data_IF_650339930148
#
_entry.id   IF_650339930148
#
_cell.length_a   1.000
_cell.length_b   1.000
_cell.length_c   1.000
_cell.angle_alpha   90.00
_cell.angle_beta   90.00
_cell.angle_gamma   90.00
#
_symmetry.space_group_name_H-M   'P 1'
#
loop_
_entity.id
_entity.type
_entity.pdbx_description
1 polymer ?
#
# COMPACT_ATOMS: atom_id res chain seq x y z
N UNK A 1 -6.56 12.80 7.59
CA UNK A 1 -5.02 12.38 7.83
C UNK A 1 -4.78 13.45 6.33
N UNK A 2 -3.98 14.65 6.58
CA UNK A 2 -3.45 14.92 5.35
C UNK A 2 -2.09 14.05 4.70
N UNK A 3 -1.61 14.38 3.59
CA UNK A 3 -0.53 13.98 3.13
C UNK A 3 0.84 14.14 4.12
N UNK A 4 1.05 15.21 4.73
CA UNK A 4 2.24 16.09 5.24
C UNK A 4 2.43 15.51 6.87
N UNK A 5 1.05 14.95 7.34
CA UNK A 5 0.80 14.23 8.73
C UNK A 5 0.93 12.88 7.76
N UNK A 6 1.10 12.20 7.38
CA UNK A 6 1.08 10.75 6.88
C UNK A 6 2.88 10.99 6.53
N UNK A 7 3.06 11.76 5.55
CA UNK A 7 4.57 11.39 5.49
C UNK A 7 5.82 11.56 6.93
N UNK A 8 5.07 12.71 7.97
CA UNK A 8 5.63 12.71 9.07
C UNK A 8 6.06 11.84 9.92
N UNK A 9 4.74 11.07 9.86
CA UNK A 9 4.85 9.84 10.01
C UNK A 9 5.52 8.31 9.70
N UNK A 10 5.37 8.72 8.62
CA UNK A 10 6.06 7.22 8.16
C UNK A 10 7.27 7.91 8.09
N UNK A 11 8.15 8.52 8.00
CA UNK A 11 9.53 9.46 8.16
C UNK A 11 10.12 8.57 9.62
N UNK A 12 9.41 9.32 10.75
CA UNK A 12 9.63 8.88 12.31
C UNK A 12 9.48 7.20 12.08
N UNK A 13 8.91 6.30 11.64
CA UNK A 13 8.51 5.23 11.47
C UNK A 13 9.35 4.11 11.11
N UNK A 14 10.64 4.91 10.13
CA UNK A 14 11.21 3.60 9.26
C UNK A 14 12.34 2.99 10.12
N UNK A 15 12.85 2.11 9.41
CA UNK A 15 13.78 1.21 10.25
C UNK A 15 15.06 2.08 10.02
N UNK A 16 15.95 1.88 11.41
CA UNK A 16 16.94 2.59 11.52
C UNK A 16 17.78 2.55 10.63
N UNK A 17 18.44 4.05 9.92
CA UNK A 17 19.16 4.18 8.70
C UNK A 17 18.37 3.72 7.54
N UNK A 18 17.18 3.42 7.17
CA UNK A 18 16.64 2.77 6.02
C UNK A 18 16.41 4.56 5.14
N UNK A 19 15.97 4.63 4.17
CA UNK A 19 15.97 6.11 3.47
C UNK A 19 14.88 6.09 2.71
N UNK A 20 13.68 6.45 2.58
CA UNK A 20 12.28 7.04 2.13
C UNK A 20 12.47 7.05 0.18
N UNK A 21 12.32 6.00 -0.05
CA UNK A 21 12.16 6.25 -1.63
C UNK A 21 10.98 7.01 -2.29
N UNK A 22 9.72 7.03 -1.38
CA UNK A 22 8.12 7.56 -1.31
C UNK A 22 7.52 6.75 -1.05
N UNK A 23 6.08 7.46 -1.15
CA UNK A 23 5.06 6.75 -0.59
C UNK A 23 3.74 6.97 -1.00
N UNK A 24 2.57 6.13 -0.98
CA UNK A 24 1.51 6.30 -1.61
C UNK A 24 0.42 5.51 -0.65
N UNK A 25 -1.17 6.29 -0.97
CA UNK A 25 -1.84 6.03 -0.54
C UNK A 25 -2.80 4.71 -1.35
N UNK A 26 -3.50 3.15 -0.78
CA UNK A 26 -3.94 2.23 -0.99
C UNK A 26 -4.64 1.88 -0.49
N UNK A 27 -5.78 1.29 -0.66
CA UNK A 27 -7.05 0.58 -0.03
C UNK A 27 -6.77 -0.87 -0.45
N UNK A 28 -7.36 -1.65 0.27
CA UNK A 28 -7.55 -3.29 0.19
C UNK A 28 -9.17 -3.53 0.29
N UNK A 29 -9.33 -3.88 -0.67
CA UNK A 29 -10.98 -3.71 -1.30
C UNK A 29 -11.81 -5.22 0.07
N UNK A 30 -12.97 -4.67 0.11
CA UNK A 30 -13.49 -6.25 1.08
C UNK A 30 -13.50 -7.29 0.19
N UNK A 31 -14.22 -8.28 0.25
CA UNK A 31 -13.99 -9.47 -0.23
C UNK A 31 -15.44 -9.28 -0.91
N UNK A 32 -15.51 -9.23 -2.20
CA UNK A 32 -16.82 -9.16 -3.24
C UNK A 32 -17.86 -9.81 -2.46
N UNK A 33 -18.19 -10.69 -1.83
CA UNK A 33 -18.66 -11.39 -1.15
C UNK A 33 -20.04 -10.68 -0.39
N UNK A 34 -18.94 -10.24 0.76
CA UNK A 34 -19.40 -9.28 1.30
C UNK A 34 -20.24 -8.37 0.99
N UNK A 35 -20.03 -7.38 -0.03
CA UNK A 35 -20.92 -6.87 -0.65
C UNK A 35 -22.04 -6.79 -1.07
N UNK A 36 -22.79 -8.23 -0.82
CA UNK A 36 -24.01 -8.46 -1.29
C UNK A 36 -24.76 -8.85 0.24
N UNK A 37 -23.89 -9.02 1.09
CA UNK A 37 -24.55 -9.35 2.42
C UNK A 37 -24.37 -8.19 3.44
N UNK A 38 -23.61 -7.09 2.81
CA UNK A 38 -23.39 -6.02 3.96
C UNK A 38 -24.25 -4.48 3.45
N UNK A 39 -24.34 -5.00 2.16
CA UNK A 39 -25.10 -3.94 1.49
C UNK A 39 -24.15 -2.44 1.38
N UNK A 40 -24.39 -1.51 2.15
CA UNK A 40 -23.53 -0.11 1.58
C UNK A 40 -22.86 -0.20 2.94
N UNK A 41 -22.74 -0.84 3.92
CA UNK A 41 -21.86 -1.58 4.95
C UNK A 41 -20.25 -1.85 4.35
N UNK A 42 -20.60 -2.42 3.52
CA UNK A 42 -19.31 -3.01 3.34
C UNK A 42 -18.37 -2.32 3.01
N UNK A 43 -18.33 -0.89 2.90
CA UNK A 43 -17.20 0.24 2.95
C UNK A 43 -16.32 0.35 4.34
N UNK A 44 -16.88 -0.17 5.19
CA UNK A 44 -16.29 -0.52 6.91
C UNK A 44 -15.10 -1.34 6.90
N UNK A 45 -15.15 -2.63 5.86
CA UNK A 45 -14.69 -3.34 6.09
C UNK A 45 -13.23 -3.46 5.14
N UNK A 46 -13.30 -2.62 4.22
CA UNK A 46 -12.18 -1.73 3.45
C UNK A 46 -11.23 -1.73 4.82
N UNK A 47 -9.88 -1.81 4.31
CA UNK A 47 -8.70 -1.19 4.61
C UNK A 47 -7.96 -0.40 4.24
N UNK A 48 -7.53 0.63 4.87
CA UNK A 48 -6.81 1.63 4.36
C UNK A 48 -5.05 1.47 4.49
N UNK A 49 -4.15 1.47 3.74
CA UNK A 49 -2.70 2.10 3.97
C UNK A 49 -2.11 2.94 3.19
N UNK A 50 -1.31 3.12 4.02
CA UNK A 50 -0.40 4.32 3.20
C UNK A 50 1.00 3.33 2.81
N UNK A 51 1.66 3.21 1.71
CA UNK A 51 2.51 2.01 1.12
C UNK A 51 3.96 2.72 1.32
N UNK A 52 4.54 2.73 2.00
CA UNK A 52 6.37 3.09 2.17
C UNK A 52 7.29 2.54 1.66
N UNK A 53 7.74 2.95 0.31
CA UNK A 53 8.57 1.97 -0.55
C UNK A 53 10.28 3.05 -0.29
N UNK A 54 10.88 2.15 0.48
CA UNK A 54 12.34 2.22 1.15
C UNK A 54 13.33 1.88 0.26
N UNK A 55 14.87 1.88 0.69
CA UNK A 55 15.98 1.27 0.03
C UNK A 55 16.08 -0.10 0.21
N UNK A 56 15.55 -0.63 1.81
CA UNK A 56 15.52 -1.75 2.32
C UNK A 56 14.58 -2.53 2.08
N UNK A 57 13.24 -1.92 1.66
CA UNK A 57 11.87 -2.60 1.60
C UNK A 57 10.67 -2.29 1.30
N UNK A 58 9.55 -2.72 1.88
CA UNK A 58 8.46 -1.81 1.90
C UNK A 58 7.68 -2.03 3.19
N UNK A 59 7.04 -1.29 3.64
CA UNK A 59 6.27 -0.84 4.83
C UNK A 59 5.05 -0.44 4.77
N UNK A 60 4.20 -1.16 5.06
CA UNK A 60 2.66 -1.07 4.98
C UNK A 60 2.18 -0.95 6.27
N UNK A 61 1.45 0.38 6.47
CA UNK A 61 0.81 1.53 7.67
C UNK A 61 -0.40 1.08 7.20
N UNK A 62 -0.84 0.50 8.22
CA UNK A 62 -2.58 0.22 8.24
C UNK A 62 -3.08 1.02 8.73
N UNK A 63 -4.01 1.75 8.52
CA UNK A 63 -5.43 2.45 8.89
C UNK A 63 -6.30 2.13 9.37
N UNK A 64 -7.34 2.89 10.82
CA UNK A 64 -8.40 2.30 10.88
C UNK A 64 -9.23 3.18 10.34
N UNK A 65 -10.60 3.04 10.54
CA UNK A 65 -12.04 4.06 10.05
C UNK A 65 -11.69 5.23 9.99
N UNK A 66 -10.88 5.70 11.19
CA UNK A 66 -11.33 7.12 10.78
C UNK A 66 -9.94 7.80 10.68
N UNK A 67 -8.95 7.05 9.60
CA UNK A 67 -7.93 7.15 9.14
C UNK A 67 -6.47 7.93 10.30
N UNK A 68 -6.32 7.10 10.96
CA UNK A 68 -5.16 6.83 12.33
C UNK A 68 -4.62 5.66 11.86
N UNK A 69 -3.39 5.93 12.16
CA UNK A 69 -2.28 4.60 12.12
C UNK A 69 -2.54 3.89 13.26
N UNK A 70 -2.88 2.28 12.88
CA UNK A 70 -2.88 1.12 13.95
C UNK A 70 -1.79 -0.02 14.11
N UNK A 71 -1.34 0.01 12.62
CA UNK A 71 -0.53 -1.00 12.47
C UNK A 71 0.65 -0.86 11.59
N UNK A 72 1.58 -1.26 11.86
CA UNK A 72 2.72 -1.14 10.72
C UNK A 72 3.75 -2.92 10.33
N UNK A 73 3.55 -3.35 9.34
CA UNK A 73 4.06 -4.35 8.89
C UNK A 73 5.45 -4.24 7.85
N UNK A 74 6.66 -4.33 7.96
CA UNK A 74 7.73 -3.46 7.54
C UNK A 74 7.95 -5.35 6.71
N UNK A 75 8.34 -5.24 5.45
CA UNK A 75 9.09 -6.39 4.95
C UNK A 75 10.36 -5.86 3.76
N UNK A 76 11.08 -6.79 4.14
CA UNK A 76 12.72 -6.39 3.09
C UNK A 76 12.22 -6.89 1.61
N UNK A 77 12.83 -6.57 0.76
CA UNK A 77 12.65 -6.89 -0.61
C UNK A 77 12.92 -8.67 -0.48
N UNK A 78 13.68 -9.08 0.47
CA UNK A 78 13.53 -10.39 0.39
C UNK A 78 12.66 -11.06 0.70
N UNK A 79 11.98 -10.90 1.38
CA UNK A 79 10.73 -11.22 2.36
C UNK A 79 9.32 -11.57 0.96
N UNK A 80 9.54 -10.47 0.23
CA UNK A 80 8.79 -10.81 -0.94
C UNK A 80 8.77 -11.46 -2.09
N UNK A 81 8.20 -12.22 -2.31
CA UNK A 81 8.29 -13.31 -3.66
C UNK A 81 8.14 -12.69 -4.63
N UNK A 82 7.42 -11.70 -4.87
CA UNK A 82 6.60 -11.51 -6.29
C UNK A 82 5.64 -10.32 -5.99
N UNK A 83 5.34 -9.50 -7.08
CA UNK A 83 4.35 -8.20 -6.88
C UNK A 83 3.82 -8.34 -8.96
N UNK A 84 2.63 -8.88 -8.56
CA UNK A 84 1.55 -8.26 -9.82
C UNK A 84 1.31 -6.72 -9.74
N UNK A 85 1.67 -5.79 -10.67
CA UNK A 85 1.08 -4.87 -10.75
C UNK A 85 -0.37 -4.91 -12.31
N UNK A 86 -1.47 -4.20 -11.85
CA UNK A 86 -2.55 -5.25 -12.92
C UNK A 86 -2.59 -3.16 -13.82
N UNK A 87 -3.49 -2.88 -14.83
CA UNK A 87 -3.54 -1.68 -15.58
C UNK A 87 -5.07 -1.13 -14.52
N UNK A 88 -5.11 0.17 -14.61
CA UNK A 88 -6.14 1.09 -14.17
C UNK A 88 -6.38 2.33 -14.32
N UNK A 89 -6.92 3.10 -14.53
CA UNK A 89 -7.16 4.25 -14.86
C UNK A 89 -7.17 5.49 -13.38
N UNK A 90 -7.92 5.08 -12.54
CA UNK A 90 -8.05 6.36 -11.26
C UNK A 90 -7.29 5.42 -9.85
N UNK A 91 -6.66 4.04 -10.16
CA UNK A 91 -6.21 3.24 -9.14
C UNK A 91 -5.14 1.95 -9.94
N UNK A 92 -4.60 2.32 -9.07
CA UNK A 92 -3.34 0.82 -9.54
C UNK A 92 -3.47 -0.55 -8.69
N UNK A 93 -4.16 -1.19 -9.51
CA UNK A 93 -4.38 -3.33 -8.72
C UNK A 93 -2.53 -3.24 -8.30
N UNK A 94 -2.66 -3.64 -7.41
CA UNK A 94 -1.20 -4.13 -6.94
C UNK A 94 -1.05 -5.62 -5.66
N UNK A 95 -0.73 -6.57 -5.97
CA UNK A 95 -0.85 -8.23 -5.68
C UNK A 95 0.39 -7.97 -4.85
N UNK A 96 0.71 -8.24 -3.99
CA UNK A 96 2.10 -8.32 -3.19
C UNK A 96 2.23 -9.89 -2.97
N UNK A 97 3.18 -11.08 -3.27
CA UNK A 97 2.74 -12.43 -2.79
C UNK A 97 4.02 -12.23 -1.82
N UNK A 98 4.09 -12.63 -0.75
CA UNK A 98 4.99 -12.64 0.87
C UNK A 98 5.51 -14.12 0.37
N UNK A 99 7.20 -14.54 0.65
CA UNK A 99 7.55 -15.86 0.99
C UNK A 99 7.05 -17.07 1.71
N UNK A 100 6.14 -16.32 3.12
CA UNK A 100 5.03 -16.86 3.48
C UNK A 100 3.88 -17.41 2.95
N UNK A 101 3.62 -17.44 1.70
CA UNK A 101 2.71 -17.99 0.41
C UNK A 101 1.14 -16.65 1.25
N UNK A 102 1.75 -15.77 1.74
CA UNK A 102 0.59 -14.97 2.51
C UNK A 102 0.32 -13.83 1.32
N UNK A 103 -0.56 -13.11 1.21
CA UNK A 103 -0.86 -12.24 -0.39
C UNK A 103 -1.50 -10.71 0.01
N UNK A 104 -0.79 -9.80 -0.36
CA UNK A 104 -1.46 -8.53 -0.03
C UNK A 104 -2.06 -8.10 -1.31
N UNK A 105 -3.64 -7.92 -1.55
CA UNK A 105 -4.36 -7.41 -2.36
C UNK A 105 -4.41 -6.01 -2.27
N UNK A 106 -3.85 -4.66 -2.94
CA UNK A 106 -3.80 -3.64 -2.86
C UNK A 106 -4.35 -2.85 -4.12
N UNK A 107 -5.18 -1.59 -3.66
CA UNK A 107 -5.40 -0.62 -4.94
C UNK A 107 -4.56 0.34 -4.53
N UNK A 108 -3.78 1.02 -5.37
CA UNK A 108 -2.63 2.04 -5.35
C UNK A 108 -3.41 3.45 -5.91
N UNK A 109 -3.34 4.79 -5.11
CA UNK A 109 -3.93 5.76 -5.58
C UNK A 109 -3.54 5.99 -6.46
N UNK A 110 -3.82 6.45 -8.15
CA UNK A 110 -2.96 7.29 -9.02
C UNK A 110 -3.11 8.55 -9.09
N UNK A 111 -4.63 9.15 -8.84
CA UNK A 111 -4.88 10.42 -9.60
C UNK A 111 -6.53 10.69 -8.43
N UNK A 112 -6.38 11.86 -8.29
CA UNK A 112 -8.18 12.40 -7.91
C UNK A 112 -8.50 12.64 -6.60
N UNK A 113 -7.14 12.93 -5.98
CA UNK A 113 -7.70 12.89 -3.87
C UNK A 113 -6.48 13.73 -3.30
N UNK A 114 -6.10 14.78 -4.21
CA UNK A 114 -5.05 16.13 -3.76
C UNK A 114 -4.78 15.60 -2.12
N UNK A 115 -6.02 15.37 -1.28
CA UNK A 115 -4.92 15.21 0.20
C UNK A 115 -4.49 14.03 0.52
N UNK A 116 -4.15 12.81 -0.57
CA UNK A 116 -3.42 11.57 -0.16
C UNK A 116 -2.37 11.63 -1.28
N UNK A 117 -1.22 10.94 -1.22
CA UNK A 117 -0.27 10.66 -1.48
C UNK A 117 -0.27 9.29 -2.97
N UNK A 118 -0.48 9.58 -4.00
CA UNK A 118 -0.64 9.11 -5.48
C UNK A 118 0.60 8.26 -5.62
N UNK A 119 0.46 6.98 -5.88
CA UNK A 119 1.75 6.25 -6.46
C UNK A 119 2.22 6.87 -7.65
N UNK A 120 3.36 7.78 -7.39
CA UNK A 120 4.51 8.10 -8.48
C UNK A 120 5.36 7.20 -9.69
N UNK A 121 5.49 7.12 -10.71
CA UNK A 121 5.98 6.49 -11.68
C UNK A 121 7.62 5.84 -11.12
N UNK A 122 8.14 6.86 -10.60
CA UNK A 122 9.39 6.65 -9.81
C UNK A 122 9.54 5.65 -8.47
N UNK A 123 8.59 5.74 -8.14
CA UNK A 123 7.95 4.51 -6.94
C UNK A 123 7.90 3.57 -7.43
N UNK A 124 6.86 3.19 -8.40
CA UNK A 124 6.49 2.03 -9.00
C UNK A 124 7.60 1.42 -9.99
N UNK A 125 7.99 2.13 -10.79
CA UNK A 125 9.93 1.44 -11.08
C UNK A 125 10.50 1.00 -10.43
N UNK A 126 10.76 2.00 -9.23
CA UNK A 126 11.71 1.29 -8.54
C UNK A 126 11.24 -0.64 -7.34
N UNK A 127 9.97 -0.34 -7.42
CA UNK A 127 9.35 -1.36 -6.75
C UNK A 127 9.26 -2.54 -8.03
N UNK A 128 9.29 -2.30 -9.28
CA UNK A 128 9.61 -3.15 -10.30
C UNK A 128 11.16 -3.90 -10.33
N UNK A 129 11.88 -2.96 -9.75
CA UNK A 129 13.26 -3.15 -10.58
C UNK A 129 13.69 -3.80 -8.79
N UNK A 130 13.14 -3.89 -7.51
CA UNK A 130 13.76 -4.65 -7.06
C UNK A 130 12.76 -5.84 -6.19
N UNK A 131 11.47 -5.96 -6.67
CA UNK A 131 10.85 -6.77 -6.19
C UNK A 131 10.48 -7.82 -8.05
N UNK A 132 10.51 -9.01 -7.48
CA UNK A 132 10.17 -9.97 -8.86
C UNK A 132 8.80 -9.71 -9.63
N UNK A 133 8.79 -9.41 -10.84
CA UNK A 133 7.50 -9.59 -11.37
C UNK A 133 6.60 -10.97 -11.51
N UNK A 134 5.60 -10.96 -10.70
CA UNK A 134 4.23 -12.37 -11.29
C UNK A 134 3.70 -11.88 -12.90
N UNK A 135 3.77 -12.82 -13.36
CA UNK A 135 3.40 -12.72 -14.71
C UNK A 135 1.36 -13.34 -14.77
#
# INVERSE_FOLDING_TARGET
MNKQQAEKHITENLEPGDQLIGFFFAIKPANFWLIFLLGPFFMLTMRQYYVAVTEQGVSFFKLDILGKFQLHDFFTYSDIESVKIGRGMLQRPMVFTFKTNRKLKLKAQLKGVEKVATLKPEVQTYIEQNIPLSL
#
